data_IF_457660965328
#
_entry.id   IF_457660965328
#
_cell.length_a   1.000
_cell.length_b   1.000
_cell.length_c   1.000
_cell.angle_alpha   90.00
_cell.angle_beta   90.00
_cell.angle_gamma   90.00
#
_symmetry.space_group_name_H-M   'P 1'
#
loop_
_entity.id
_entity.type
_entity.pdbx_description
1 polymer ?
#
# COMPACT_ATOMS: atom_id res chain seq x y z
N UNK A 1 11.53 8.67 -13.37
CA UNK A 1 11.25 9.86 -13.01
C UNK A 1 10.61 9.83 -11.47
N UNK A 2 10.50 10.90 -10.57
CA UNK A 2 10.30 11.01 -9.01
C UNK A 2 8.94 11.82 -9.87
N UNK A 3 7.66 10.95 -8.91
CA UNK A 3 6.61 11.97 -9.11
C UNK A 3 6.47 12.42 -7.26
N UNK A 4 6.44 13.62 -7.33
CA UNK A 4 5.96 14.88 -5.61
C UNK A 4 5.17 15.15 -5.47
N UNK A 5 4.68 15.36 -4.51
CA UNK A 5 3.63 16.25 -3.68
C UNK A 5 3.79 17.53 -4.44
N UNK A 6 2.83 18.42 -4.67
CA UNK A 6 3.03 19.63 -4.09
C UNK A 6 2.31 20.41 -2.67
N UNK A 7 1.27 19.26 -2.45
CA UNK A 7 0.65 19.63 -0.80
C UNK A 7 1.64 18.90 0.16
N UNK A 8 1.12 19.49 1.16
CA UNK A 8 1.58 18.41 2.54
C UNK A 8 0.90 17.16 2.85
N UNK A 9 1.86 16.15 3.21
CA UNK A 9 1.52 15.20 3.34
C UNK A 9 1.01 14.34 4.61
N UNK A 10 -0.05 14.12 5.39
CA UNK A 10 -0.01 13.54 6.55
C UNK A 10 1.11 12.42 7.31
N UNK A 11 0.85 11.72 8.39
CA UNK A 11 1.64 10.95 8.49
C UNK A 11 1.32 9.56 8.36
N UNK A 12 2.53 8.85 7.89
CA UNK A 12 2.26 7.58 7.28
C UNK A 12 3.24 6.13 8.10
N UNK A 13 2.94 5.40 8.91
CA UNK A 13 3.64 4.35 10.06
C UNK A 13 4.23 3.60 9.41
N UNK A 14 5.63 3.35 9.61
CA UNK A 14 6.50 2.12 9.30
C UNK A 14 7.04 2.50 7.86
N UNK A 15 7.54 3.25 7.26
CA UNK A 15 8.03 3.80 6.12
C UNK A 15 10.03 3.05 6.50
N UNK A 16 9.94 2.80 4.91
CA UNK A 16 11.31 2.10 5.56
C UNK A 16 12.17 2.30 4.31
N UNK A 17 13.16 3.34 4.05
CA UNK A 17 14.28 3.34 2.82
C UNK A 17 14.58 2.27 2.08
N UNK A 18 14.83 1.32 2.90
CA UNK A 18 15.70 -0.14 2.38
C UNK A 18 14.18 -0.82 1.76
N UNK A 19 13.10 -0.54 2.07
CA UNK A 19 11.97 -1.48 1.77
C UNK A 19 11.33 -1.17 0.10
N UNK A 20 11.72 0.43 0.49
CA UNK A 20 11.64 0.82 -1.02
C UNK A 20 12.46 0.85 -2.32
N UNK A 21 13.54 -0.11 -1.94
CA UNK A 21 13.86 -0.32 -3.08
C UNK A 21 13.41 -2.10 -3.89
N UNK A 22 12.46 -2.42 -3.19
CA UNK A 22 11.33 -3.26 -3.40
C UNK A 22 10.51 -3.24 -4.47
N UNK A 23 10.07 -2.15 -4.42
CA UNK A 23 9.38 -1.30 -5.17
C UNK A 23 7.87 -1.24 -4.74
N UNK A 24 7.36 -2.05 -4.18
CA UNK A 24 6.09 -2.68 -3.18
C UNK A 24 6.37 -3.39 -1.68
N UNK A 25 5.78 -2.64 -0.88
CA UNK A 25 6.34 -3.43 0.73
C UNK A 25 4.94 -3.35 1.53
N UNK A 26 5.16 -4.03 2.73
CA UNK A 26 3.75 -4.02 4.10
C UNK A 26 4.37 -2.67 4.82
N UNK A 27 3.40 -1.74 5.20
CA UNK A 27 3.77 -0.91 6.37
C UNK A 27 2.42 -1.33 7.51
N UNK A 28 1.91 -2.12 7.35
CA UNK A 28 0.85 -2.42 8.40
C UNK A 28 0.33 -3.95 8.32
N UNK A 29 0.61 -5.08 8.79
CA UNK A 29 0.34 -6.24 8.54
C UNK A 29 -0.65 -6.61 10.20
N UNK A 30 -1.70 -6.65 10.13
CA UNK A 30 -2.50 -7.62 11.21
C UNK A 30 -2.89 -9.18 10.66
N UNK A 31 -2.66 -9.80 12.10
CA UNK A 31 -2.73 -11.36 11.80
C UNK A 31 -3.79 -11.71 11.38
N UNK A 32 -4.94 -11.21 11.60
CA UNK A 32 -6.44 -11.53 10.61
C UNK A 32 -7.18 -10.43 9.72
N UNK A 33 -6.63 -9.75 8.57
CA UNK A 33 -7.30 -8.89 8.30
C UNK A 33 -8.08 -9.54 6.65
N UNK A 34 -9.11 -8.26 6.86
CA UNK A 34 -10.68 -8.79 5.86
C UNK A 34 -9.92 -8.21 4.64
N UNK A 35 -8.85 -7.24 4.57
CA UNK A 35 -8.55 -6.94 2.96
C UNK A 35 -7.29 -5.86 2.92
N UNK A 36 -6.76 -5.84 2.00
CA UNK A 36 -5.42 -5.32 1.76
C UNK A 36 -5.64 -4.09 0.82
N UNK A 37 -5.14 -2.44 1.29
CA UNK A 37 -5.27 -1.41 1.07
C UNK A 37 -3.70 -1.11 0.38
N UNK A 38 -3.47 -1.05 -1.02
CA UNK A 38 -2.15 -0.55 -1.43
C UNK A 38 -2.26 0.43 -1.96
N UNK A 39 -1.39 1.67 -1.83
CA UNK A 39 -1.22 3.16 -2.49
C UNK A 39 0.42 3.71 -2.61
N UNK A 40 0.28 4.94 -3.04
CA UNK A 40 1.77 5.33 -3.21
C UNK A 40 1.74 7.04 -3.16
N UNK A 41 2.51 7.72 -3.00
CA UNK A 41 3.28 8.29 -2.69
C UNK A 41 1.92 9.81 -1.95
N UNK A 42 1.10 10.89 -2.15
CA UNK A 42 0.40 11.82 -1.01
C UNK A 42 -1.15 10.60 -0.45
N UNK A 43 -1.03 9.66 -1.78
CA UNK A 43 -2.12 8.69 -1.21
C UNK A 43 -2.30 7.92 -0.10
N UNK A 44 -1.03 7.70 0.04
CA UNK A 44 -0.95 6.58 1.56
C UNK A 44 -1.02 6.99 2.75
N UNK A 45 -1.09 8.31 2.90
CA UNK A 45 -1.80 8.69 4.32
C UNK A 45 -3.44 8.75 4.47
N UNK A 46 -3.99 9.00 3.19
CA UNK A 46 -5.65 8.74 2.92
C UNK A 46 -5.53 7.16 3.29
N UNK A 47 -5.13 6.19 2.50
CA UNK A 47 -5.05 4.81 2.92
C UNK A 47 -5.43 4.07 4.51
N UNK A 48 -3.91 4.76 4.94
CA UNK A 48 -3.60 4.92 6.50
C UNK A 48 -5.39 5.29 7.12
N UNK A 49 -5.54 6.31 7.07
CA UNK A 49 -6.73 7.24 7.70
C UNK A 49 -7.96 6.24 7.21
N UNK A 50 -8.64 5.35 6.45
CA UNK A 50 -9.02 4.63 5.86
C UNK A 50 -9.22 3.36 6.75
N UNK A 51 -7.97 2.57 6.80
CA UNK A 51 -7.88 1.66 7.31
C UNK A 51 -8.10 1.54 8.88
N UNK A 52 -7.70 2.87 9.67
CA UNK A 52 -8.11 3.59 10.91
C UNK A 52 -9.64 3.49 11.12
N UNK A 53 -10.16 4.12 10.51
CA UNK A 53 -11.75 4.19 10.34
C UNK A 53 -12.48 2.66 9.98
N UNK A 54 -11.62 1.97 8.99
CA UNK A 54 -12.67 0.37 9.27
C UNK A 54 -12.10 -0.23 10.16
N UNK A 55 -11.11 0.14 10.91
CA UNK A 55 -10.86 -0.93 11.69
C UNK A 55 -11.22 -0.45 13.48
N UNK A 56 -12.17 0.94 13.33
CA UNK A 56 -13.07 1.09 14.18
C UNK A 56 -14.80 0.60 13.95
N UNK A 57 -14.63 0.17 13.02
CA UNK A 57 -15.72 -0.75 12.69
C UNK A 57 -15.41 -1.96 12.26
N UNK A 58 -14.78 -2.50 13.11
CA UNK A 58 -14.36 -4.35 12.78
C UNK A 58 -13.69 -4.78 11.50
N UNK A 59 -13.44 -3.65 11.06
CA UNK A 59 -12.50 -4.49 9.58
C UNK A 59 -11.46 -3.86 9.80
N UNK A 60 -10.54 -5.17 9.95
CA UNK A 60 -8.84 -5.40 10.25
C UNK A 60 -8.48 -4.99 8.63
N UNK A 61 -7.45 -3.72 8.30
CA UNK A 61 -7.07 -4.20 6.89
C UNK A 61 -5.53 -3.99 7.23
N UNK A 62 -5.00 -4.56 6.41
CA UNK A 62 -3.54 -4.61 5.80
C UNK A 62 -3.24 -3.46 4.97
N UNK A 63 -2.09 -2.72 5.35
CA UNK A 63 -1.56 -1.63 4.12
C UNK A 63 -0.56 -1.91 3.58
N UNK A 64 -0.50 -1.59 2.12
CA UNK A 64 0.80 -1.98 1.41
C UNK A 64 1.52 -0.33 0.55
N UNK A 65 2.83 -0.19 1.16
CA UNK A 65 2.80 1.07 0.32
C UNK A 65 3.71 0.57 -1.00
N UNK A 66 3.21 1.40 -2.56
CA UNK A 66 3.62 0.76 -4.00
C UNK A 66 4.32 1.28 -4.50
N UNK A 67 5.94 2.31 -4.24
CA UNK A 67 6.01 3.29 -4.96
C UNK A 67 6.49 3.20 -5.91
N UNK A 68 6.41 1.85 -6.50
CA UNK A 68 7.60 1.72 -8.27
C UNK A 68 7.01 0.00 -8.28
N UNK A 69 5.68 0.50 -8.88
CA UNK A 69 5.56 -1.08 -9.50
C UNK A 69 6.79 -2.01 -10.68
N UNK A 70 7.40 -0.96 -11.48
CA UNK A 70 8.14 -1.34 -12.03
C UNK A 70 9.45 -2.43 -11.13
N UNK A 71 10.28 -1.54 -10.12
CA UNK A 71 10.97 -2.52 -9.17
C UNK A 71 10.24 -3.13 -8.46
N UNK A 72 9.08 -3.67 -8.02
CA UNK A 72 8.37 -4.32 -7.51
C UNK A 72 7.73 -5.61 -8.48
N UNK A 73 7.87 -5.90 -10.19
CA UNK A 73 7.78 -6.54 -10.62
C UNK A 73 8.91 -7.42 -11.30
N UNK A 74 10.25 -6.43 -10.97
CA UNK A 74 11.27 -7.27 -10.98
C UNK A 74 11.72 -8.11 -9.92
N UNK A 75 11.09 -7.97 -8.69
CA UNK A 75 11.15 -9.15 -7.39
C UNK A 75 11.07 -10.55 -7.51
N UNK A 76 11.36 -10.97 -7.00
CA UNK A 76 10.90 -12.86 -7.05
C UNK A 76 9.86 -13.02 -6.88
N UNK A 77 8.98 -14.26 -7.38
CA UNK A 77 7.78 -14.98 -7.32
C UNK A 77 7.43 -14.68 -6.06
N UNK A 78 8.31 -15.54 -4.81
CA UNK A 78 8.28 -15.49 -3.45
C UNK A 78 7.91 -14.03 -2.55
N UNK A 79 8.98 -12.92 -3.08
CA UNK A 79 8.47 -12.03 -2.41
C UNK A 79 7.21 -11.33 -2.86
N UNK A 80 6.86 -11.10 -4.11
CA UNK A 80 5.19 -10.68 -4.90
C UNK A 80 4.46 -10.95 -3.89
N UNK A 81 4.20 -12.80 -3.82
CA UNK A 81 3.43 -13.36 -3.10
C UNK A 81 3.54 -12.99 -1.25
N UNK A 82 4.91 -12.69 -0.79
CA UNK A 82 4.55 -12.21 0.57
C UNK A 82 3.97 -10.86 0.80
N UNK A 83 4.03 -10.09 -0.34
CA UNK A 83 3.31 -8.29 -0.63
C UNK A 83 1.75 -8.44 -0.75
N UNK A 84 1.28 -9.47 -1.71
CA UNK A 84 -0.06 -9.59 -2.15
C UNK A 84 -0.10 -11.43 -2.34
N UNK A 85 -0.61 -11.84 -1.40
CA UNK A 85 -0.58 -13.06 -0.82
C UNK A 85 -1.94 -13.89 -1.64
N UNK A 86 -1.76 -14.56 -2.70
CA UNK A 86 -2.87 -15.54 -3.12
C UNK A 86 -4.06 -16.16 -2.36
N UNK A 87 -4.53 -15.40 -1.05
CA UNK A 87 -5.35 -15.64 -0.02
C UNK A 87 -6.78 -15.06 -0.52
N UNK A 88 -7.28 -15.06 -1.55
CA UNK A 88 -8.63 -14.65 -1.50
C UNK A 88 -9.19 -13.32 -1.16
N UNK A 89 -8.24 -12.66 -0.18
CA UNK A 89 -8.85 -11.05 0.28
C UNK A 89 -8.30 -10.19 -0.81
N UNK A 90 -9.74 -9.55 -0.68
CA UNK A 90 -9.40 -8.22 -1.74
C UNK A 90 -8.38 -6.98 -1.65
N UNK A 91 -8.27 -6.77 -2.51
CA UNK A 91 -6.71 -5.74 -2.84
C UNK A 91 -7.51 -4.72 -3.35
N UNK A 92 -7.63 -3.78 -3.04
CA UNK A 92 -7.84 -2.28 -3.51
C UNK A 92 -6.87 -1.05 -3.32
N UNK A 93 -6.39 -1.01 -4.89
CA UNK A 93 -5.81 0.08 -5.15
C UNK A 93 -6.17 1.71 -4.64
N UNK A 94 -5.50 2.73 -3.96
CA UNK A 94 -5.96 3.78 -3.69
C UNK A 94 -5.13 4.96 -3.90
N UNK A 95 -5.33 5.44 -5.09
CA UNK A 95 -4.56 6.30 -5.91
C UNK A 95 -5.55 7.33 -6.88
N UNK A 96 -5.13 8.70 -7.24
CA UNK A 96 -5.21 9.64 -7.63
C UNK A 96 -5.35 9.24 -9.25
N UNK A 97 -6.16 8.67 -9.65
CA UNK A 97 -5.73 8.61 -11.05
C UNK A 97 -7.08 8.60 -11.87
N UNK A 98 -6.44 10.27 -12.80
CA UNK A 98 -7.94 9.66 -13.96
C UNK A 98 -7.59 8.71 -15.06
N UNK A 99 -8.79 7.55 -15.16
CA UNK A 99 -8.53 7.01 -15.77
C UNK A 99 -8.98 7.06 -17.10
N UNK A 100 -7.73 7.31 -17.90
CA UNK A 100 -8.09 7.56 -19.19
C UNK A 100 -9.05 6.03 -20.14
N UNK A 101 -9.93 6.42 -20.31
CA UNK A 101 -10.79 5.71 -21.04
C UNK A 101 -10.86 6.11 -22.58
#
# INVERSE_FOLDING_TARGET
>A
MLSLARDPVGYVPNTDRKQVSRGGYVIREPNDFHLTLASCGSNLHFAVAAADILASEGISVRLVSAPSLEMFEKQSAEYKASVFPPDDKPVVSVEEFVATV
#
